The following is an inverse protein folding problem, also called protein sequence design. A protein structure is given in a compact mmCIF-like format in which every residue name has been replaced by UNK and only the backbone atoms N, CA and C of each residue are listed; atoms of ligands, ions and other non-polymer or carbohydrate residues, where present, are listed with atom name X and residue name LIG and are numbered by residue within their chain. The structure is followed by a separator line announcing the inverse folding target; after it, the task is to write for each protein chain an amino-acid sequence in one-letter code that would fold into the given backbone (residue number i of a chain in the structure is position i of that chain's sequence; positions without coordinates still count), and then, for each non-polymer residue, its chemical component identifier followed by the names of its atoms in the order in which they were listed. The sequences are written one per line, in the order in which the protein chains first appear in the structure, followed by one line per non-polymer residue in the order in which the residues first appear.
data_IF_495276920702
#
_entry.id   IF_495276920702
#
_cell.length_a   1.000
_cell.length_b   1.000
_cell.length_c   1.000
_cell.angle_alpha   90.00
_cell.angle_beta   90.00
_cell.angle_gamma   90.00
#
_symmetry.space_group_name_H-M   'P 1'
#
loop_
_entity.id
_entity.type
_entity.pdbx_description
1 polymer ?
#
# COMPACT_ATOMS: atom_id res chain seq x y z
N UNK A 1 -17.46 -3.35 -0.48
CA UNK A 1 -17.59 -3.16 -1.90
C UNK A 1 -15.70 -4.37 -1.86
N UNK A 2 -15.12 -3.87 -0.71
CA UNK A 2 -13.68 -4.67 -1.07
C UNK A 2 -13.61 -6.33 -0.22
N UNK A 3 -14.87 -6.70 0.47
CA UNK A 3 -14.91 -7.94 1.21
C UNK A 3 -15.58 -8.90 -0.28
N UNK A 4 -15.65 -8.52 -1.68
CA UNK A 4 -16.47 -9.07 -2.69
C UNK A 4 -14.76 -9.31 -3.68
N UNK A 5 -14.01 -8.49 -3.65
CA UNK A 5 -12.73 -8.39 -4.00
C UNK A 5 -11.96 -9.21 -4.00
N UNK A 6 -11.86 -9.34 -2.26
CA UNK A 6 -11.20 -10.51 -1.05
C UNK A 6 -11.49 -11.98 -1.31
N UNK A 7 -12.77 -12.57 -1.69
CA UNK A 7 -13.17 -13.60 -2.09
C UNK A 7 -12.57 -14.29 -2.90
N UNK A 8 -12.90 -13.19 -4.11
CA UNK A 8 -11.76 -13.93 -5.18
C UNK A 8 -10.25 -13.86 -5.47
N UNK A 9 -9.98 -12.98 -4.47
CA UNK A 9 -8.20 -13.41 -3.93
C UNK A 9 -8.26 -14.68 -3.69
N UNK A 10 -8.95 -14.71 -2.43
CA UNK A 10 -9.02 -16.64 -1.88
C UNK A 10 -8.63 -17.49 -2.36
N UNK A 11 -9.16 -17.58 -3.47
CA UNK A 11 -9.38 -18.62 -4.25
C UNK A 11 -8.20 -18.77 -5.49
N UNK A 12 -7.28 -17.71 -5.24
CA UNK A 12 -6.04 -17.76 -6.48
C UNK A 12 -4.76 -18.55 -5.87
N UNK A 13 -4.57 -19.52 -6.77
CA UNK A 13 -3.47 -20.54 -6.85
C UNK A 13 -2.16 -19.79 -6.25
N UNK A 14 -1.12 -20.62 -5.97
CA UNK A 14 0.44 -19.50 -6.04
C UNK A 14 0.86 -19.10 -7.09
N UNK A 15 0.60 -20.00 -8.56
CA UNK A 15 0.82 -19.20 -9.53
C UNK A 15 0.33 -18.12 -10.16
N UNK A 16 -1.39 -18.05 -10.13
CA UNK A 16 -1.82 -16.95 -9.98
C UNK A 16 -1.53 -15.76 -9.79
N UNK A 17 -0.90 -15.65 -7.95
CA UNK A 17 -0.92 -15.13 -7.31
C UNK A 17 0.74 -14.44 -7.81
N UNK A 18 1.72 -15.20 -7.97
CA UNK A 18 2.97 -14.84 -8.39
C UNK A 18 2.97 -13.44 -9.69
N UNK A 19 1.71 -14.29 -10.93
CA UNK A 19 1.26 -13.71 -11.80
C UNK A 19 0.55 -11.83 -11.76
N UNK A 20 -0.21 -12.06 -10.62
CA UNK A 20 -0.92 -10.86 -10.19
C UNK A 20 0.27 -10.40 -9.79
N UNK A 21 1.08 -10.60 -8.97
CA UNK A 21 2.49 -9.38 -8.60
C UNK A 21 3.11 -9.40 -9.86
N UNK A 22 3.45 -10.05 -10.76
CA UNK A 22 4.01 -9.52 -12.06
C UNK A 22 3.57 -8.40 -12.85
N UNK A 23 2.21 -8.58 -12.71
CA UNK A 23 1.26 -7.57 -13.48
C UNK A 23 1.24 -6.52 -12.68
N UNK A 24 1.15 -6.59 -11.55
CA UNK A 24 0.82 -5.16 -10.52
C UNK A 24 1.98 -4.31 -10.76
N UNK A 25 3.12 -4.86 -10.49
CA UNK A 25 4.85 -4.26 -10.76
C UNK A 25 5.04 -3.61 -11.88
N UNK A 26 4.20 -4.19 -12.84
CA UNK A 26 4.31 -3.20 -14.56
C UNK A 26 2.93 -1.89 -14.21
N UNK A 27 2.17 -2.03 -13.30
CA UNK A 27 1.12 -1.10 -13.77
C UNK A 27 2.00 -0.30 -12.50
N UNK A 28 2.60 -0.41 -11.39
CA UNK A 28 3.33 0.40 -10.60
C UNK A 28 4.76 0.79 -11.07
N UNK A 29 5.10 0.55 -11.98
CA UNK A 29 6.38 0.93 -13.01
C UNK A 29 6.19 1.11 -14.26
N UNK A 30 5.28 2.45 -13.89
CA UNK A 30 4.87 3.36 -15.52
C UNK A 30 3.44 4.10 -15.20
N UNK A 31 2.14 3.00 -15.59
CA UNK A 31 0.99 3.43 -15.76
C UNK A 31 0.38 3.89 -14.71
N UNK A 32 0.64 3.62 -13.28
CA UNK A 32 -0.10 4.25 -12.39
C UNK A 32 0.93 4.97 -11.14
N UNK A 33 2.19 5.13 -10.82
CA UNK A 33 3.04 5.20 -10.58
C UNK A 33 4.00 5.71 -11.04
N UNK A 34 5.17 6.03 -10.40
CA UNK A 34 6.32 6.41 -10.69
C UNK A 34 7.33 4.96 -10.84
N UNK A 35 8.29 5.23 -12.00
CA UNK A 35 9.32 3.87 -11.98
C UNK A 35 9.95 3.52 -10.25
N UNK A 36 9.89 1.97 -10.34
CA UNK A 36 9.87 1.60 -9.05
C UNK A 36 11.43 2.54 -8.87
N UNK A 37 12.42 2.90 -9.78
CA UNK A 37 13.74 3.23 -9.74
C UNK A 37 13.92 3.77 -8.49
N UNK A 38 12.89 5.23 -8.76
CA UNK A 38 13.23 6.37 -8.30
C UNK A 38 12.04 5.92 -6.87
N UNK A 39 12.00 5.55 -6.63
CA UNK A 39 11.04 5.40 -5.25
C UNK A 39 12.40 5.36 -3.77
N UNK A 40 12.22 5.79 -3.15
CA UNK A 40 13.34 5.98 -1.66
C UNK A 40 13.88 3.98 -1.34
N UNK A 41 14.95 4.44 -1.15
CA UNK A 41 15.32 2.82 -1.04
C UNK A 41 14.71 2.43 0.34
N UNK A 42 14.27 3.13 1.26
CA UNK A 42 13.11 2.42 2.10
C UNK A 42 12.12 2.10 1.69
N UNK A 43 11.30 2.17 0.52
CA UNK A 43 10.22 2.43 0.53
C UNK A 43 10.16 1.13 -0.49
N UNK A 44 11.21 1.20 -1.36
CA UNK A 44 11.61 -0.13 -2.19
C UNK A 44 11.53 -1.77 -1.46
N UNK A 45 12.21 -1.40 -0.08
CA UNK A 45 12.56 -2.41 0.80
C UNK A 45 11.10 -2.86 1.41
N UNK A 46 10.22 -2.10 1.82
CA UNK A 46 8.83 -2.35 2.46
C UNK A 46 7.81 -3.17 1.08
N UNK A 47 7.88 -2.63 -0.14
CA UNK A 47 7.48 -3.42 -1.26
C UNK A 47 7.93 -4.85 -1.58
N UNK A 48 9.15 -4.94 -1.40
CA UNK A 48 9.68 -6.41 -1.72
C UNK A 48 9.49 -7.28 -0.03
N UNK A 49 9.45 -6.61 1.32
CA UNK A 49 9.09 -6.99 2.34
C UNK A 49 7.82 -7.99 2.47
N UNK A 50 7.85 -9.42 2.85
CA UNK A 50 6.78 -10.26 3.22
C UNK A 50 7.25 -10.80 4.11
N UNK A 51 6.48 -11.34 5.02
CA UNK A 51 5.08 -10.90 5.01
C UNK A 51 5.01 -8.99 5.86
N UNK A 52 4.04 -8.31 5.45
CA UNK A 52 4.41 -7.00 6.08
C UNK A 52 3.47 -7.28 7.70
N UNK A 53 4.29 -6.20 8.02
CA UNK A 53 4.33 -5.84 9.69
C UNK A 53 2.90 -4.59 9.85
N UNK A 54 2.70 -4.35 11.03
CA UNK A 54 1.25 -3.07 10.82
C UNK A 54 1.85 -1.79 10.49
N UNK A 55 3.36 -1.79 11.25
CA UNK A 55 3.74 -0.56 10.36
C UNK A 55 4.31 -0.19 9.23
N UNK A 56 4.69 -1.61 8.71
CA UNK A 56 4.86 -1.73 6.75
C UNK A 56 3.84 -1.22 5.85
N UNK A 57 2.33 -1.96 6.58
CA UNK A 57 1.44 -1.61 6.19
C UNK A 57 0.93 -0.13 6.13
N UNK A 58 0.85 0.43 7.53
CA UNK A 58 0.90 1.54 7.21
C UNK A 58 1.63 3.03 6.29
N UNK A 59 2.82 2.50 6.80
CA UNK A 59 3.99 3.25 5.52
C UNK A 59 3.48 3.04 4.16
N UNK A 60 3.74 1.85 3.79
CA UNK A 60 3.23 1.71 2.25
C UNK A 60 2.13 2.28 1.78
N UNK A 61 1.39 2.11 2.60
CA UNK A 61 -0.43 3.12 2.01
C UNK A 61 -0.48 4.31 2.43
N UNK A 62 0.09 4.84 3.31
CA UNK A 62 0.97 6.43 3.30
C UNK A 62 1.40 6.82 1.82
N UNK A 63 2.66 6.46 1.68
CA UNK A 63 3.07 6.87 0.26
C UNK A 63 1.78 6.54 -0.89
N UNK A 64 0.69 6.27 -0.74
CA UNK A 64 0.13 6.69 -1.75
C UNK A 64 -1.48 6.91 -1.78
N UNK A 65 -1.85 7.65 -0.64
CA UNK A 65 -2.97 7.98 -0.18
C UNK A 65 -3.43 9.09 -0.90
N UNK A 66 -2.41 9.85 -1.52
CA UNK A 66 -2.84 10.98 -2.53
C UNK A 66 -3.53 10.81 -3.63
N UNK A 67 -3.27 9.52 -4.31
CA UNK A 67 -3.80 8.95 -5.45
C UNK A 67 -4.97 7.74 -5.09
N UNK A 68 -6.21 8.58 -5.04
CA UNK A 68 -7.58 7.89 -4.88
C UNK A 68 -7.62 6.66 -5.82
N UNK A 69 -7.20 6.63 -7.27
CA UNK A 69 -7.43 5.77 -8.30
C UNK A 69 -6.87 4.17 -7.89
N UNK A 70 -5.84 4.42 -6.31
CA UNK A 70 -5.33 3.12 -6.18
C UNK A 70 -5.49 2.04 -5.44
N UNK A 71 -6.98 2.03 -4.54
CA UNK A 71 -7.15 0.84 -3.87
C UNK A 71 -7.26 -0.29 -4.40
N UNK A 72 -7.63 -0.07 -5.60
CA UNK A 72 -7.49 -1.64 -5.90
C UNK A 72 -6.08 -2.40 -6.00
N UNK A 73 -5.19 -1.48 -6.28
CA UNK A 73 -3.98 -2.01 -6.87
C UNK A 73 -2.92 -2.10 -5.10
N UNK A 74 -3.20 -1.58 -4.16
CA UNK A 74 -2.83 -1.52 -2.88
C UNK A 74 -3.11 -2.78 -2.25
N UNK A 75 -4.76 -2.83 -2.51
CA UNK A 75 -5.33 -4.17 -2.34
C UNK A 75 -4.48 -5.30 -2.45
N UNK A 76 -4.45 -5.26 -3.82
CA UNK A 76 -3.67 -6.07 -4.63
C UNK A 76 -2.31 -6.73 -4.10
N UNK A 77 -1.58 -5.92 -3.62
CA UNK A 77 -0.15 -5.73 -2.95
C UNK A 77 -0.04 -6.44 -1.79
N UNK A 78 -0.88 -6.05 -0.73
CA UNK A 78 -0.87 -6.58 0.48
C UNK A 78 -1.66 -7.82 0.30
N UNK A 79 -3.16 -7.76 -0.27
CA UNK A 79 -2.95 -9.55 -0.39
C UNK A 79 -2.42 -10.69 -1.17
N UNK A 80 -1.36 -10.34 -1.93
CA UNK A 80 -0.64 -11.16 -2.88
C UNK A 80 0.56 -10.82 -1.63
N UNK A 81 1.00 -10.19 -0.86
CA UNK A 81 1.99 -9.97 -0.03
C UNK A 81 1.58 -11.28 1.68
N UNK A 82 0.51 -10.70 1.59
CA UNK A 82 -0.15 -11.82 3.00
C UNK A 82 -0.49 -13.35 2.48
N UNK A 83 -0.91 -13.40 0.98
CA UNK A 83 -1.59 -14.95 0.58
C UNK A 83 -0.84 -16.06 0.69
N UNK A 84 0.87 -16.28 1.10
CA UNK A 84 1.11 -17.52 0.90
C UNK A 84 1.12 -17.93 2.46
N UNK A 85 1.44 -17.42 3.47
CA UNK A 85 2.13 -17.98 4.79
C UNK A 85 1.87 -16.91 5.97
N UNK A 86 0.58 -16.42 6.12
CA UNK A 86 0.35 -15.17 7.16
C UNK A 86 -0.79 -15.11 7.58
N UNK A 87 -1.28 -15.88 8.77
CA UNK A 87 -2.55 -15.97 9.07
C UNK A 87 -2.94 -14.43 9.63
N UNK A 88 -2.43 -13.95 9.63
CA UNK A 88 -2.95 -12.10 10.02
C UNK A 88 -2.89 -11.19 8.81
N UNK A 89 -3.37 -12.02 7.22
CA UNK A 89 -4.00 -11.59 6.23
C UNK A 89 -4.92 -10.30 6.10
N UNK A 90 -5.88 -11.04 6.87
CA UNK A 90 -7.21 -10.56 7.74
C UNK A 90 -7.14 -9.30 8.31
N UNK A 91 -6.11 -9.59 9.32
CA UNK A 91 -6.10 -8.46 10.05
C UNK A 91 -5.23 -6.89 9.12
N UNK A 92 -4.78 -7.31 8.20
CA UNK A 92 -3.97 -6.22 7.61
C UNK A 92 -5.19 -6.07 6.68
N UNK A 93 -6.54 -6.41 6.30
CA UNK A 93 -7.58 -6.01 4.96
C UNK A 93 -8.11 -5.15 6.37
N UNK A 94 -8.29 -5.48 7.48
CA UNK A 94 -9.07 -4.18 8.17
C UNK A 94 -8.40 -3.53 8.62
N UNK A 95 -6.90 -3.49 8.96
CA UNK A 95 -6.49 -2.09 8.54
C UNK A 95 -6.25 -1.78 7.64
N UNK A 96 -6.23 -1.49 6.56
CA UNK A 96 -6.67 -1.28 5.13
C UNK A 96 -7.76 -0.77 5.12
N UNK A 97 -9.43 -1.51 5.62
CA UNK A 97 -10.35 -0.99 5.54
C UNK A 97 -10.61 0.12 6.89
N UNK A 98 -9.66 0.09 7.69
CA UNK A 98 -10.08 1.43 8.67
C UNK A 98 -9.35 2.45 8.53
N UNK A 99 -7.67 2.24 7.82
CA UNK A 99 -6.84 3.38 7.38
C UNK A 99 -7.93 4.52 6.59
N UNK A 100 -8.52 3.88 5.44
CA UNK A 100 -9.12 4.68 4.41
C UNK A 100 -10.83 4.94 4.71
N UNK A 101 -11.52 4.91 5.67
CA UNK A 101 -12.34 4.88 6.29
C UNK A 101 -11.75 6.07 7.32
N UNK A 102 -10.66 5.89 8.04
CA UNK A 102 -9.95 7.25 8.68
C UNK A 102 -9.59 8.55 8.64
N UNK A 103 -9.24 7.75 7.02
CA UNK A 103 -7.91 9.26 6.51
C UNK A 103 -8.56 10.58 6.78
N UNK A 104 -9.90 10.78 6.35
CA UNK A 104 -9.93 11.99 6.58
C UNK A 104 -9.88 12.85 7.34
N UNK A 105 -10.35 12.09 8.83
CA UNK A 105 -10.20 12.64 9.90
C UNK A 105 -8.69 12.69 10.97
N UNK A 106 -7.95 11.85 10.19
CA UNK A 106 -6.70 11.97 10.41
C UNK A 106 -5.68 12.71 9.00
N UNK A 107 -5.88 13.49 8.68
CA UNK A 107 -4.88 14.03 7.41
C UNK A 107 -4.40 15.13 8.26
N UNK A 108 -4.47 15.99 9.13
CA UNK A 108 -3.37 16.46 10.12
C UNK A 108 -2.51 15.74 10.96
N UNK A 109 -2.88 14.55 11.67
CA UNK A 109 -2.14 13.60 12.32
C UNK A 109 -1.14 12.96 11.51
N UNK A 110 -1.42 12.14 10.25
CA UNK A 110 -1.01 11.18 9.82
C UNK A 110 0.04 11.70 8.01
N UNK A 111 0.83 11.26 8.21
CA UNK A 111 2.04 11.75 7.53
C UNK A 111 2.59 10.72 6.50
N UNK A 112 3.13 11.16 5.31
CA UNK A 112 3.76 10.39 4.34
C UNK A 112 4.72 10.89 3.49
N UNK A 113 5.63 10.07 3.15
CA UNK A 113 7.06 10.53 2.31
C UNK A 113 6.46 10.95 0.83
N UNK A 114 6.44 12.76 0.43
CA UNK A 114 6.47 12.59 -0.62
C UNK A 114 7.72 12.50 -1.46
N UNK A 115 7.30 11.84 -2.82
CA UNK A 115 8.17 11.77 -3.32
C UNK A 115 8.94 12.92 -4.38
N UNK A 116 8.33 13.64 -4.80
CA UNK A 116 8.70 14.98 -5.46
C UNK A 116 9.31 16.07 -4.55
N UNK A 117 8.71 16.23 -3.30
CA UNK A 117 8.69 17.11 -2.21
C UNK A 117 10.69 16.64 -1.63
N UNK A 118 10.54 15.42 -1.58
CA UNK A 118 11.72 14.21 -0.97
C UNK A 118 11.33 14.92 0.39
N UNK A 119 10.48 14.52 0.98
CA UNK A 119 9.79 15.55 2.42
C UNK A 119 8.78 15.02 2.85
N UNK A 120 8.56 15.18 4.12
CA UNK A 120 7.43 14.47 5.01
C UNK A 120 6.56 15.27 4.83
N UNK A 121 5.14 15.06 4.55
CA UNK A 121 4.08 15.68 4.55
C UNK A 121 2.84 15.08 5.11
N UNK A 122 2.48 15.60 6.23
CA UNK A 122 0.99 15.51 6.45
C UNK A 122 -0.19 15.06 5.57
N UNK A 123 -0.82 14.27 5.99
CA UNK A 123 -2.12 13.70 4.43
C UNK A 123 -2.60 15.06 3.63
N UNK A 124 -3.11 15.80 4.55
CA UNK A 124 -3.56 17.33 4.08
C UNK A 124 -2.54 18.13 3.45
N UNK A 125 -1.43 17.85 3.13
CA UNK A 125 -0.25 18.31 2.43
C UNK A 125 0.66 19.58 2.96
N UNK A 126 0.21 19.59 4.55
CA UNK A 126 1.26 20.87 5.08
C UNK A 126 2.73 19.80 4.99
N UNK A 127 3.66 20.80 5.50
CA UNK A 127 4.66 20.01 5.72
C UNK A 127 5.12 19.92 7.47
N UNK A 128 5.71 18.54 7.60
CA UNK A 128 5.88 18.03 8.54
C UNK A 128 6.85 19.01 9.45
N UNK A 129 6.96 19.74 10.04
CA UNK A 129 8.20 20.26 10.84
C UNK A 129 8.39 19.12 11.66
N UNK A 130 9.89 19.14 11.92
CA UNK A 130 10.33 17.79 12.68
C UNK A 130 10.48 18.81 13.85
N UNK A 131 9.71 18.41 15.16
CA UNK A 131 9.73 19.02 16.49
C UNK A 131 11.30 18.08 16.72
#
# INVERSE_FOLDING_TARGET
MMLSHFRKLKALTKSEVKRKRSNMLKEFDGDCFFKIALWPKFIRRKFFSSPYGDCDTFDFVSVFFRKWMLTNVIFGVISVASHVKNPRWKKRIYQLDWLFKNEFFHRDKWFYFDIYETKYLYMNGNKRIKS
#
